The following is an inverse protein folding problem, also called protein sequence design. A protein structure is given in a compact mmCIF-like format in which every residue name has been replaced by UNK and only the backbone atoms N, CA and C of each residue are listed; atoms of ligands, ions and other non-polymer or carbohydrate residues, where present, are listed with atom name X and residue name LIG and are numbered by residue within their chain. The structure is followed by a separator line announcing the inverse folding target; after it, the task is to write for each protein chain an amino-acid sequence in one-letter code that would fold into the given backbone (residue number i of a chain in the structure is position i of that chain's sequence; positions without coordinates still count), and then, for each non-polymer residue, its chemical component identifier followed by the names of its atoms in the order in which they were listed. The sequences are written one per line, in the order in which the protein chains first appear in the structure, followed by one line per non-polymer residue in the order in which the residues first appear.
data_IF_697587165390
#
_entry.id   IF_697587165390
#
_cell.length_a   1.000
_cell.length_b   1.000
_cell.length_c   1.000
_cell.angle_alpha   90.00
_cell.angle_beta   90.00
_cell.angle_gamma   90.00
#
_symmetry.space_group_name_H-M   'P 1'
#
loop_
_entity.id
_entity.type
_entity.pdbx_description
1 polymer ?
#
# COMPACT_ATOMS: atom_id res chain seq x y z
N UNK A 1 9.39 -32.21 27.84
CA UNK A 1 8.89 -31.82 26.13
C UNK A 1 8.20 -31.45 25.72
N UNK A 2 7.36 -30.86 26.17
CA UNK A 2 6.15 -29.73 25.76
C UNK A 2 6.46 -28.83 25.66
N UNK A 3 7.38 -28.02 26.48
CA UNK A 3 8.11 -26.48 26.48
C UNK A 3 8.60 -26.26 25.02
N UNK A 4 9.19 -27.15 24.43
CA UNK A 4 10.29 -27.39 23.12
C UNK A 4 8.95 -27.10 21.91
N UNK A 5 8.01 -28.03 22.02
CA UNK A 5 6.99 -27.97 20.74
C UNK A 5 5.79 -26.63 20.98
N UNK A 6 6.01 -26.34 22.21
CA UNK A 6 5.24 -25.07 22.08
C UNK A 6 5.80 -23.91 22.09
N UNK A 7 7.10 -24.03 22.46
CA UNK A 7 8.12 -23.23 21.48
C UNK A 7 8.09 -22.80 20.37
N UNK A 8 8.68 -23.84 19.66
CA UNK A 8 8.39 -23.96 18.20
C UNK A 8 7.00 -23.64 17.19
N UNK A 9 6.13 -23.79 17.92
CA UNK A 9 4.75 -23.21 17.56
C UNK A 9 4.77 -21.66 17.49
N UNK A 10 5.37 -21.16 18.93
CA UNK A 10 5.20 -19.46 18.67
C UNK A 10 6.08 -18.88 17.92
N UNK A 11 7.31 -19.04 18.60
CA UNK A 11 8.38 -18.94 17.53
C UNK A 11 7.79 -18.66 16.03
N UNK A 12 6.95 -19.70 15.27
CA UNK A 12 6.45 -19.84 14.01
C UNK A 12 5.46 -18.74 13.63
N UNK A 13 4.67 -18.88 14.98
CA UNK A 13 3.47 -17.57 14.76
C UNK A 13 3.81 -15.97 14.90
N UNK A 14 4.66 -16.33 15.69
CA UNK A 14 5.40 -14.68 15.47
C UNK A 14 6.36 -14.47 14.48
N UNK A 15 7.14 -14.69 13.76
CA UNK A 15 7.54 -14.77 12.76
C UNK A 15 6.48 -14.91 11.21
N UNK A 16 5.71 -15.38 11.57
CA UNK A 16 4.24 -15.49 10.50
C UNK A 16 3.49 -14.13 10.57
N UNK A 17 3.45 -13.71 11.84
CA UNK A 17 2.78 -12.24 12.24
C UNK A 17 3.69 -11.42 11.95
N UNK A 18 4.84 -11.13 12.15
CA UNK A 18 5.62 -10.16 11.73
C UNK A 18 5.68 -9.79 10.26
N UNK A 19 5.78 -11.06 9.32
CA UNK A 19 5.92 -11.12 8.11
C UNK A 19 4.37 -10.43 7.73
N UNK A 20 3.22 -10.84 7.66
CA UNK A 20 2.32 -9.99 7.22
C UNK A 20 1.74 -8.86 7.72
N UNK A 21 2.42 -8.45 8.78
CA UNK A 21 2.58 -6.87 9.01
C UNK A 21 3.84 -6.43 8.13
N UNK A 22 4.71 -6.66 7.61
CA UNK A 22 5.12 -5.90 6.67
C UNK A 22 4.93 -6.03 5.26
N UNK A 23 4.23 -7.14 5.37
CA UNK A 23 3.60 -7.23 3.69
C UNK A 23 2.56 -6.20 3.84
N UNK A 24 1.26 -6.18 4.95
CA UNK A 24 0.40 -4.88 4.55
C UNK A 24 0.99 -3.28 4.86
N UNK A 25 2.05 -3.43 5.45
CA UNK A 25 2.82 -2.14 5.59
C UNK A 25 3.17 -2.07 3.87
N UNK A 26 3.69 -2.85 3.48
CA UNK A 26 4.67 -2.67 1.38
C UNK A 26 3.43 -2.22 0.94
N UNK A 27 2.09 -2.74 1.19
CA UNK A 27 0.69 -2.68 0.38
C UNK A 27 0.33 -1.09 0.43
N UNK A 28 0.40 -0.52 2.07
CA UNK A 28 -0.39 0.76 2.26
C UNK A 28 1.21 1.68 1.46
N UNK A 29 2.12 1.38 1.68
CA UNK A 29 3.37 2.28 1.35
C UNK A 29 3.55 2.47 -0.26
N UNK A 30 2.92 1.36 -0.95
CA UNK A 30 2.54 1.44 -2.39
C UNK A 30 1.49 2.57 -2.60
N UNK A 31 0.64 2.26 -1.75
CA UNK A 31 -1.04 3.03 -2.44
C UNK A 31 -0.50 4.63 -2.08
N UNK A 32 0.50 4.60 -1.02
CA UNK A 32 0.67 6.13 -0.62
C UNK A 32 1.51 6.85 -1.88
N UNK A 33 2.47 6.22 -2.38
CA UNK A 33 3.29 6.53 -3.81
C UNK A 33 2.82 6.55 -4.75
N UNK A 34 1.09 5.82 -5.56
CA UNK A 34 0.43 5.82 -6.14
C UNK A 34 -0.59 6.53 -6.25
N UNK A 35 -0.81 7.13 -5.21
CA UNK A 35 -1.36 8.44 -4.78
C UNK A 35 -0.82 9.88 -4.91
N UNK A 36 0.41 9.87 -5.25
CA UNK A 36 1.35 11.22 -5.01
C UNK A 36 1.45 11.28 -6.92
N UNK A 37 1.40 10.12 -7.72
CA UNK A 37 1.65 10.07 -8.90
C UNK A 37 0.49 10.69 -9.80
N UNK A 38 0.84 11.99 -10.15
CA UNK A 38 -0.59 13.13 -10.84
C UNK A 38 0.43 13.63 -12.58
N UNK A 39 -0.23 13.70 -13.31
CA UNK A 39 -0.19 14.01 -14.71
C UNK A 39 -0.41 15.85 -15.15
N UNK A 40 1.38 16.27 -15.08
CA UNK A 40 1.10 17.35 -14.95
C UNK A 40 0.68 18.17 -16.42
N UNK A 41 -0.37 18.94 -16.47
CA UNK A 41 -1.32 19.17 -17.44
C UNK A 41 -1.05 20.45 -17.96
N UNK A 42 0.01 21.17 -18.98
CA UNK A 42 -0.04 22.65 -19.31
C UNK A 42 -1.10 23.13 -20.11
N UNK A 43 -2.26 24.10 -19.86
CA UNK A 43 -2.72 24.73 -20.95
C UNK A 43 -1.86 25.62 -22.05
N UNK A 44 -3.16 25.64 -23.02
CA UNK A 44 -2.90 26.70 -23.97
C UNK A 44 -2.65 28.07 -23.49
N UNK A 45 -2.30 29.23 -24.22
CA UNK A 45 -2.32 30.66 -23.72
C UNK A 45 -3.80 30.63 -23.97
N UNK A 46 -4.77 30.37 -24.46
CA UNK A 46 -5.97 31.21 -24.73
C UNK A 46 -7.18 30.29 -23.97
N UNK A 47 -6.52 29.35 -22.81
CA UNK A 47 -7.24 29.35 -21.91
C UNK A 47 -6.85 30.32 -20.64
N UNK A 48 -7.69 31.20 -20.33
CA UNK A 48 -7.46 32.21 -18.98
C UNK A 48 -8.57 32.67 -18.64
N UNK A 49 -9.60 32.48 -19.42
CA UNK A 49 -10.82 32.64 -18.64
C UNK A 49 -11.67 31.71 -18.04
N UNK A 50 -12.23 32.06 -16.75
CA UNK A 50 -13.04 30.80 -15.57
C UNK A 50 -13.32 29.75 -16.49
N UNK A 51 -14.63 30.71 -17.45
CA UNK A 51 -15.47 29.71 -18.18
C UNK A 51 -14.56 28.51 -18.52
N UNK A 52 -13.20 29.02 -19.60
CA UNK A 52 -12.55 27.95 -20.40
C UNK A 52 -11.52 27.19 -19.52
N UNK A 53 -11.62 27.60 -18.33
CA UNK A 53 -11.19 26.15 -17.43
C UNK A 53 -11.37 25.94 -16.60
N UNK A 54 -12.80 25.94 -16.51
CA UNK A 54 -13.96 25.15 -15.74
C UNK A 54 -14.30 24.35 -16.93
N UNK A 55 -14.66 24.02 -18.07
CA UNK A 55 -14.89 23.48 -18.99
C UNK A 55 -13.76 22.72 -19.46
N UNK A 56 -12.15 23.09 -19.75
CA UNK A 56 -11.15 22.46 -19.40
C UNK A 56 -11.17 21.18 -18.29
N UNK A 57 -11.64 21.53 -16.99
CA UNK A 57 -11.48 20.86 -15.74
C UNK A 57 -12.48 19.66 -15.99
N UNK A 58 -14.07 20.00 -16.19
CA UNK A 58 -15.04 19.40 -16.63
C UNK A 58 -14.75 18.26 -18.04
N UNK A 59 -13.80 18.51 -18.95
CA UNK A 59 -13.07 17.72 -19.78
C UNK A 59 -12.06 16.77 -19.26
N UNK A 60 -11.13 16.79 -18.42
CA UNK A 60 -10.80 16.52 -17.44
C UNK A 60 -11.30 15.11 -16.36
N UNK A 61 -12.19 15.69 -15.95
CA UNK A 61 -12.65 14.79 -14.90
C UNK A 61 -13.98 13.59 -15.67
N UNK A 62 -14.54 14.04 -16.90
CA UNK A 62 -15.10 12.93 -17.91
C UNK A 62 -14.28 11.77 -18.00
N UNK A 63 -12.51 11.71 -17.93
CA UNK A 63 -12.17 10.65 -18.61
C UNK A 63 -11.85 9.67 -17.37
N UNK A 64 -12.25 8.40 -18.04
CA UNK A 64 -12.27 7.45 -17.29
C UNK A 64 -11.03 6.78 -16.25
N UNK A 65 -10.63 6.51 -15.05
CA UNK A 65 -9.65 6.38 -14.19
C UNK A 65 -9.00 7.86 -13.98
N UNK A 66 -9.36 9.06 -14.11
CA UNK A 66 -9.11 10.21 -13.37
C UNK A 66 -9.41 10.08 -11.67
N UNK A 67 -9.24 10.68 -10.87
CA UNK A 67 -9.33 10.51 -9.83
C UNK A 67 -9.86 11.94 -9.15
N UNK A 68 -8.88 13.11 -9.32
CA UNK A 68 -9.08 13.86 -9.10
C UNK A 68 -8.38 15.49 -9.97
N UNK A 69 -8.89 16.85 -10.23
CA UNK A 69 -8.24 17.18 -10.95
C UNK A 69 -7.71 18.93 -10.28
N UNK A 70 -6.65 19.11 -9.66
CA UNK A 70 -6.65 20.16 -9.45
C UNK A 70 -5.60 21.22 -10.26
N UNK A 71 -6.30 22.66 -10.28
CA UNK A 71 -6.18 23.48 -11.25
C UNK A 71 -4.49 24.29 -10.17
N UNK A 72 -3.74 24.76 -10.92
CA UNK A 72 -2.41 25.16 -10.72
C UNK A 72 -2.55 26.59 -11.41
N UNK A 73 -2.68 27.92 -10.87
CA UNK A 73 -2.31 29.26 -11.93
C UNK A 73 -0.63 29.21 -12.04
N UNK A 74 -0.63 30.17 -12.79
CA UNK A 74 0.75 30.33 -13.45
C UNK A 74 1.66 30.69 -12.35
N UNK A 75 1.22 31.66 -12.00
CA UNK A 75 1.81 32.09 -10.35
C UNK A 75 2.37 30.71 -9.35
N UNK A 76 1.43 30.19 -8.82
CA UNK A 76 1.68 28.56 -8.25
C UNK A 76 2.98 27.62 -8.78
N UNK A 77 2.68 27.82 -10.45
CA UNK A 77 3.85 27.11 -11.19
C UNK A 77 5.04 27.82 -11.25
N UNK A 78 5.31 28.64 -11.18
CA UNK A 78 6.27 29.49 -10.73
C UNK A 78 6.96 29.04 -9.28
N UNK A 79 6.30 29.38 -8.69
CA UNK A 79 6.65 28.67 -7.29
C UNK A 79 7.37 27.43 -7.11
N UNK A 80 6.21 26.76 -7.87
CA UNK A 80 6.46 24.98 -7.64
C UNK A 80 8.35 25.15 -8.48
N UNK A 81 8.38 25.97 -9.77
CA UNK A 81 9.55 25.95 -10.21
C UNK A 81 11.00 26.40 -9.66
N UNK A 82 10.65 27.27 -8.81
CA UNK A 82 11.45 28.08 -8.34
C UNK A 82 12.25 27.15 -6.99
N UNK A 83 10.94 26.69 -6.46
CA UNK A 83 11.10 26.04 -5.34
C UNK A 83 12.28 24.19 -5.54
N UNK A 84 11.86 23.84 -6.90
CA UNK A 84 12.48 22.57 -7.89
C UNK A 84 13.51 22.81 -8.08
N UNK A 85 13.46 24.01 -9.11
CA UNK A 85 15.41 24.52 -9.86
C UNK A 85 16.24 25.05 -9.22
N UNK A 86 15.89 26.21 -8.06
CA UNK A 86 16.45 26.95 -7.33
C UNK A 86 15.94 28.45 -7.83
N UNK A 87 16.78 29.11 -7.06
CA UNK A 87 16.18 30.60 -6.77
C UNK A 87 16.36 31.78 -8.87
N UNK A 88 17.41 31.16 -9.38
CA UNK A 88 17.23 32.10 -10.28
C UNK A 88 15.54 32.02 -11.41
N UNK A 89 15.32 30.96 -10.60
CA UNK A 89 13.60 31.92 -11.75
C UNK A 89 12.64 32.39 -11.13
N UNK A 90 13.34 33.34 -9.38
CA UNK A 90 12.64 34.48 -9.42
C UNK A 90 12.43 35.35 -9.81
N UNK A 91 13.53 36.12 -11.32
CA UNK A 91 13.48 36.81 -11.78
C UNK A 91 11.97 37.23 -13.19
N UNK A 92 11.58 36.28 -13.33
CA UNK A 92 9.92 35.83 -13.82
C UNK A 92 8.84 36.40 -12.80
N UNK A 93 9.12 36.64 -11.87
CA UNK A 93 8.00 36.93 -10.79
C UNK A 93 7.15 38.15 -11.29
N UNK A 94 5.78 38.10 -11.37
CA UNK A 94 4.84 39.02 -11.72
C UNK A 94 4.62 39.30 -13.08
N UNK A 95 4.37 40.38 -14.01
CA UNK A 95 3.63 40.46 -15.51
C UNK A 95 4.50 39.53 -16.25
N UNK A 96 5.92 39.43 -16.37
CA UNK A 96 6.97 38.80 -16.99
C UNK A 96 6.70 37.25 -16.59
N UNK A 97 6.17 36.72 -16.05
CA UNK A 97 5.50 34.89 -15.85
C UNK A 97 5.17 34.67 -17.53
N UNK A 98 6.60 33.52 -17.96
CA UNK A 98 6.03 33.57 -19.02
C UNK A 98 5.35 31.75 -19.41
N UNK A 99 5.28 31.75 -17.56
CA UNK A 99 4.16 29.97 -17.80
C UNK A 99 2.81 30.51 -18.24
N UNK A 100 2.14 28.76 -18.37
CA UNK A 100 0.76 29.35 -18.26
C UNK A 100 0.33 28.16 -17.40
N UNK A 101 -0.88 28.18 -17.28
CA UNK A 101 -2.05 27.59 -16.32
C UNK A 101 -2.09 26.21 -16.75
N UNK A 102 -1.63 25.43 -15.38
CA UNK A 102 -1.63 23.82 -15.32
C UNK A 102 -2.76 23.51 -14.53
N UNK A 103 -2.90 22.25 -14.89
CA UNK A 103 -4.12 21.08 -13.87
C UNK A 103 -3.07 19.56 -13.83
N UNK A 104 -2.94 19.43 -12.13
CA UNK A 104 -2.33 18.11 -11.73
C UNK A 104 -3.75 17.42 -11.73
N UNK A 105 -3.68 16.54 -12.92
CA UNK A 105 -4.56 15.17 -12.32
C UNK A 105 -3.82 14.24 -11.66
N UNK A 106 -4.70 13.35 -10.61
CA UNK A 106 -4.65 12.38 -10.04
C UNK A 106 -5.11 11.32 -10.99
N UNK A 107 -4.63 10.24 -10.76
CA UNK A 107 -5.28 8.94 -11.60
C UNK A 107 -5.62 7.60 -10.73
N UNK A 108 -6.88 7.21 -10.63
CA UNK A 108 -7.09 5.92 -9.95
C UNK A 108 -6.18 4.80 -9.82
N UNK A 109 -5.64 4.85 -11.03
CA UNK A 109 -4.59 3.26 -11.14
C UNK A 109 -3.37 3.81 -11.92
N UNK A 110 -1.86 3.70 -11.09
CA UNK A 110 -1.06 4.36 -11.51
C UNK A 110 -0.45 3.23 -12.86
N UNK A 111 -1.01 2.11 -12.88
CA UNK A 111 -0.64 1.32 -14.81
C UNK A 111 -1.08 1.90 -15.88
N UNK A 112 -2.74 2.47 -15.29
CA UNK A 112 -3.33 3.54 -16.84
C UNK A 112 -2.52 4.53 -16.96
N UNK A 113 -1.85 5.01 -15.89
CA UNK A 113 -1.44 6.79 -16.06
C UNK A 113 -0.49 7.06 -17.46
N UNK A 114 -0.22 6.10 -18.45
CA UNK A 114 0.63 6.38 -19.64
C UNK A 114 -1.03 6.65 -20.73
N UNK A 115 -1.99 5.33 -20.31
CA UNK A 115 -2.56 5.77 -21.41
C UNK A 115 -4.07 6.75 -21.24
N UNK A 116 -4.21 7.61 -19.49
CA UNK A 116 -4.78 8.16 -19.40
C UNK A 116 -3.79 9.93 -19.70
N UNK A 117 -2.98 9.50 -19.96
CA UNK A 117 -2.08 10.72 -20.67
C UNK A 117 -1.99 10.88 -21.62
N UNK A 118 -2.14 9.68 -22.61
CA UNK A 118 -2.26 9.97 -24.17
C UNK A 118 -3.52 10.29 -24.52
N UNK A 119 -4.74 10.37 -23.64
CA UNK A 119 -6.33 10.78 -23.95
C UNK A 119 -6.08 12.18 -23.96
N UNK A 120 -4.96 12.76 -22.86
CA UNK A 120 -5.16 13.95 -22.40
C UNK A 120 -4.62 15.16 -23.82
N UNK A 121 -3.88 14.22 -24.07
CA UNK A 121 -2.52 15.12 -25.18
C UNK A 121 -3.27 15.48 -26.21
N UNK A 122 -4.63 14.63 -26.42
CA UNK A 122 -5.12 14.76 -27.71
C UNK A 122 -6.62 15.38 -27.33
N UNK A 123 -6.52 16.57 -26.23
CA UNK A 123 -7.31 17.42 -26.04
C UNK A 123 -7.22 18.93 -26.60
N UNK A 124 -8.26 19.75 -27.25
CA UNK A 124 -7.66 21.04 -27.98
C UNK A 124 -7.20 21.60 -26.78
N UNK A 125 -7.15 21.72 -25.57
CA UNK A 125 -7.16 22.85 -24.68
C UNK A 125 -5.25 22.73 -24.28
N UNK A 126 -5.18 21.41 -24.48
CA UNK A 126 -3.87 20.92 -23.80
C UNK A 126 -2.79 21.21 -24.54
N UNK A 127 -1.61 21.96 -24.43
CA UNK A 127 -0.42 22.55 -24.85
C UNK A 127 0.72 21.11 -24.99
N UNK A 128 0.71 20.67 -23.34
CA UNK A 128 1.92 19.64 -22.95
C UNK A 128 1.08 18.81 -21.69
N UNK A 129 1.07 17.33 -21.73
CA UNK A 129 0.77 17.08 -20.69
C UNK A 129 2.10 16.10 -20.57
N UNK A 130 2.80 15.59 -19.47
CA UNK A 130 3.69 15.16 -18.24
C UNK A 130 3.30 14.70 -17.20
N UNK A 131 3.90 13.16 -17.15
CA UNK A 131 3.69 12.31 -16.14
C UNK A 131 4.94 11.72 -15.65
N UNK A 132 6.36 12.51 -15.54
CA UNK A 132 7.22 12.04 -14.93
C UNK A 132 8.13 11.11 -16.25
N UNK A 133 7.29 10.47 -17.45
CA UNK A 133 7.84 9.65 -18.12
C UNK A 133 8.33 8.33 -17.82
N UNK A 134 9.70 7.78 -18.42
CA UNK A 134 10.32 6.72 -18.36
C UNK A 134 10.89 6.36 -16.70
N UNK A 135 10.74 7.29 -16.26
CA UNK A 135 11.68 7.35 -14.51
C UNK A 135 10.00 6.61 -13.91
N UNK A 136 8.97 7.08 -13.73
CA UNK A 136 7.49 6.95 -13.26
C UNK A 136 7.34 5.44 -14.05
N UNK A 137 7.39 5.31 -15.17
CA UNK A 137 6.82 3.90 -15.60
C UNK A 137 7.89 2.71 -14.92
N UNK A 138 9.37 2.91 -14.63
CA UNK A 138 9.92 2.28 -14.16
C UNK A 138 9.64 1.97 -12.62
N UNK A 139 9.53 3.30 -12.11
CA UNK A 139 9.13 2.97 -10.29
C UNK A 139 7.91 2.01 -10.32
N UNK A 140 6.50 2.28 -11.46
CA UNK A 140 5.57 1.75 -11.31
C UNK A 140 5.71 0.29 -11.29
N UNK A 141 6.67 -0.10 -12.49
CA UNK A 141 6.42 -1.71 -12.85
C UNK A 141 7.51 -2.06 -11.59
N UNK A 142 8.55 -1.44 -10.65
CA UNK A 142 8.78 -2.19 -10.09
C UNK A 142 8.06 -2.27 -8.90
N UNK A 143 7.15 -1.39 -8.32
CA UNK A 143 6.03 -1.85 -7.40
C UNK A 143 5.01 -2.70 -7.55
N UNK A 144 4.87 -2.89 -8.97
CA UNK A 144 4.09 -4.30 -9.37
C UNK A 144 4.71 -5.21 -9.35
N UNK A 145 6.11 -5.46 -9.69
CA UNK A 145 6.58 -6.36 -9.25
C UNK A 145 7.33 -6.91 -7.68
N UNK A 146 7.27 -5.81 -7.11
CA UNK A 146 7.18 -6.31 -5.79
C UNK A 146 5.69 -6.96 -4.86
N UNK A 147 4.63 -5.81 -5.54
CA UNK A 147 3.09 -6.42 -5.05
C UNK A 147 2.73 -7.69 -5.15
N UNK A 148 3.41 -8.13 -6.92
CA UNK A 148 2.98 -9.63 -7.19
C UNK A 148 3.80 -10.55 -7.10
N UNK A 149 5.06 -10.37 -6.51
CA UNK A 149 5.89 -11.27 -5.91
C UNK A 149 5.62 -11.27 -4.57
N UNK A 150 5.62 -10.42 -3.47
CA UNK A 150 4.91 -10.56 -2.33
C UNK A 150 3.85 -11.13 -1.95
N UNK A 151 2.59 -11.39 -2.75
CA UNK A 151 1.72 -11.68 -2.89
C UNK A 151 2.08 -13.36 -2.88
N UNK A 152 2.83 -13.54 -4.03
CA UNK A 152 3.15 -14.95 -4.22
C UNK A 152 4.33 -15.76 -3.12
N UNK A 153 4.96 -14.84 -2.22
CA UNK A 153 5.71 -15.23 -1.18
C UNK A 153 5.08 -15.03 0.18
N UNK A 154 4.18 -14.50 0.68
CA UNK A 154 3.48 -14.79 1.38
C UNK A 154 2.31 -16.29 1.63
N UNK A 155 2.09 -16.14 -0.14
CA UNK A 155 1.07 -17.64 -0.20
C UNK A 155 1.92 -18.88 0.18
N UNK A 156 3.18 -18.68 -0.22
CA UNK A 156 4.34 -19.75 -0.20
C UNK A 156 4.61 -19.55 1.16
N UNK A 157 5.09 -18.85 2.44
CA UNK A 157 4.95 -18.48 3.77
C UNK A 157 3.43 -19.31 4.28
N UNK A 158 2.46 -18.70 3.97
CA UNK A 158 1.13 -19.70 4.26
C UNK A 158 0.98 -20.86 4.11
N UNK A 159 1.65 -21.73 3.56
CA UNK A 159 1.75 -22.78 3.18
C UNK A 159 2.79 -23.46 4.26
N UNK A 160 3.82 -23.26 4.01
CA UNK A 160 4.97 -23.46 5.00
C UNK A 160 4.50 -23.71 6.42
N UNK A 161 3.92 -22.64 7.26
CA UNK A 161 3.07 -22.51 8.16
C UNK A 161 2.06 -23.41 8.91
N UNK A 162 1.35 -23.78 7.76
CA UNK A 162 0.15 -24.65 7.85
C UNK A 162 1.08 -26.08 7.87
N UNK A 163 1.94 -26.10 7.00
CA UNK A 163 2.60 -27.97 7.30
C UNK A 163 3.16 -27.92 8.75
N UNK A 164 4.14 -26.85 9.20
CA UNK A 164 5.01 -26.58 10.33
C UNK A 164 4.24 -26.84 11.36
N UNK A 165 2.44 -26.28 11.54
CA UNK A 165 1.42 -26.11 12.86
C UNK A 165 1.01 -27.28 12.54
N UNK A 166 0.71 -28.11 11.43
CA UNK A 166 0.62 -29.39 11.26
C UNK A 166 1.24 -31.02 12.01
N UNK A 167 2.17 -30.45 11.51
CA UNK A 167 3.69 -31.16 12.51
C UNK A 167 3.76 -31.40 13.61
N UNK A 168 3.79 -29.71 14.10
CA UNK A 168 3.90 -29.50 15.44
C UNK A 168 2.47 -29.83 16.60
N UNK A 169 1.21 -30.09 15.93
CA UNK A 169 0.05 -30.23 16.45
C UNK A 169 0.54 -32.31 16.26
N UNK A 170 0.73 -33.10 15.57
CA UNK A 170 1.05 -34.23 15.45
C UNK A 170 2.12 -34.60 16.86
N UNK A 171 3.25 -33.94 16.95
CA UNK A 171 4.23 -34.31 17.93
C UNK A 171 3.63 -33.65 19.20
N UNK A 172 2.83 -32.70 19.52
CA UNK A 172 2.00 -32.67 20.39
C UNK A 172 1.12 -33.97 21.02
N UNK A 173 0.52 -34.45 20.15
CA UNK A 173 -0.32 -35.40 20.23
C UNK A 173 0.44 -36.69 20.83
N UNK A 174 1.90 -36.76 19.98
CA UNK A 174 2.67 -37.76 20.30
C UNK A 174 3.17 -37.65 21.31
N UNK A 175 3.25 -36.54 22.00
CA UNK A 175 3.92 -36.33 23.29
C UNK A 175 2.92 -36.60 24.51
N UNK A 176 1.61 -36.62 23.94
CA UNK A 176 0.48 -36.81 25.20
C UNK A 176 -0.25 -37.47 25.41
N UNK A 177 0.20 -38.94 24.50
CA UNK A 177 -0.53 -39.85 23.68
C UNK A 177 -0.66 -41.02 25.71
N UNK A 178 0.11 -40.94 25.87
CA UNK A 178 -0.18 -41.41 27.90
C UNK A 178 -1.47 -40.95 28.38
N UNK A 179 -1.81 -39.53 27.94
CA UNK A 179 -2.76 -38.31 28.79
C UNK A 179 -4.22 -38.52 28.08
N UNK A 180 -3.91 -38.93 26.49
CA UNK A 180 -4.89 -39.16 25.43
C UNK A 180 -5.33 -40.52 26.02
N UNK A 181 -4.65 -41.37 26.24
CA UNK A 181 -5.59 -42.92 26.24
C UNK A 181 -5.99 -43.12 27.18
N UNK A 182 -5.58 -42.61 28.54
CA UNK A 182 -6.67 -42.46 29.93
C UNK A 182 -7.71 -42.08 29.90
N UNK A 183 -7.55 -40.92 28.83
CA UNK A 183 -8.94 -40.00 28.90
C UNK A 183 -9.81 -41.02 27.92
N UNK A 184 -9.39 -41.81 26.73
CA UNK A 184 -10.01 -42.45 26.12
C UNK A 184 -10.45 -43.77 26.99
N UNK A 185 -9.62 -44.60 27.76
CA UNK A 185 -10.25 -45.85 28.69
C UNK A 185 -10.98 -45.39 29.52
N UNK A 186 -11.03 -43.92 29.84
CA UNK A 186 -12.34 -44.07 30.27
C UNK A 186 -13.71 -43.40 29.94
N UNK A 187 -13.82 -43.46 28.44
CA UNK A 187 -14.80 -42.93 27.90
C UNK A 187 -15.04 -41.90 27.27
N UNK A 188 -13.61 -40.76 27.62
CA UNK A 188 -14.05 -39.27 27.33
C UNK A 188 -14.66 -39.36 26.04
N UNK A 189 -15.63 -38.35 25.62
CA UNK A 189 -15.43 -38.11 23.93
C UNK A 189 -14.49 -37.04 22.88
N UNK A 190 -14.46 -37.64 21.58
CA UNK A 190 -13.23 -37.42 20.74
C UNK A 190 -13.60 -35.78 21.03
N UNK A 191 -14.53 -35.17 20.99
CA UNK A 191 -14.89 -33.41 21.49
C UNK A 191 -13.87 -32.68 22.95
N UNK A 192 -13.64 -33.66 23.81
CA UNK A 192 -13.56 -33.57 25.06
C UNK A 192 -11.93 -33.36 25.04
N UNK A 193 -11.02 -34.52 24.00
CA UNK A 193 -9.83 -34.22 24.30
C UNK A 193 -9.45 -33.48 22.84
N UNK A 194 -10.13 -32.57 22.23
CA UNK A 194 -9.86 -31.73 20.94
C UNK A 194 -9.74 -30.09 22.14
N UNK A 195 -11.01 -29.81 22.52
CA UNK A 195 -11.06 -28.74 23.18
C UNK A 195 -9.99 -27.88 24.06
N UNK A 196 -8.83 -28.59 24.68
CA UNK A 196 -7.54 -27.69 25.01
C UNK A 196 -6.53 -27.59 24.07
N UNK A 197 -6.39 -27.98 22.83
CA UNK A 197 -5.72 -27.87 21.74
C UNK A 197 -6.55 -26.67 20.38
N UNK A 198 -7.42 -26.76 21.00
CA UNK A 198 -8.57 -25.54 20.39
C UNK A 198 -8.25 -24.17 20.94
N UNK A 199 -8.58 -24.31 22.75
CA UNK A 199 -8.63 -23.59 23.14
C UNK A 199 -6.78 -22.60 23.57
N UNK A 200 -5.73 -23.67 22.95
CA UNK A 200 -4.46 -23.14 23.06
C UNK A 200 -3.91 -22.58 21.88
N UNK A 201 -4.64 -23.14 20.28
CA UNK A 201 -4.72 -22.33 19.75
C UNK A 201 -5.47 -20.92 19.35
N UNK A 202 -6.61 -20.69 19.72
CA UNK A 202 -7.50 -19.46 20.32
C UNK A 202 -6.73 -18.44 20.92
N UNK A 203 -5.83 -18.35 22.38
CA UNK A 203 -5.23 -17.97 23.03
C UNK A 203 -3.55 -17.45 22.35
N UNK A 204 -3.25 -18.14 21.23
CA UNK A 204 -2.10 -18.12 20.50
C UNK A 204 -2.31 -16.76 19.52
N UNK A 205 -3.33 -17.28 19.16
CA UNK A 205 -3.92 -16.41 18.12
C UNK A 205 -4.17 -15.05 18.19
N UNK A 206 -4.84 -14.84 19.50
CA UNK A 206 -5.37 -13.45 20.18
C UNK A 206 -4.46 -12.62 20.67
N UNK A 207 -3.11 -13.50 20.95
CA UNK A 207 -2.04 -12.87 21.22
C UNK A 207 -1.44 -12.15 20.43
N UNK A 208 -1.36 -12.92 19.07
CA UNK A 208 -0.67 -12.53 17.67
C UNK A 208 -1.38 -10.89 17.22
N UNK A 209 -2.68 -11.21 17.57
CA UNK A 209 -3.82 -10.10 16.87
C UNK A 209 -3.57 -8.86 18.24
N UNK A 210 -3.05 -9.35 18.86
CA UNK A 210 -2.42 -7.93 20.77
C UNK A 210 -1.37 -7.35 19.97
N UNK A 211 -0.69 -7.97 19.85
CA UNK A 211 0.94 -7.35 19.57
C UNK A 211 0.57 -6.22 18.26
N UNK A 212 -0.39 -7.03 17.22
CA UNK A 212 -0.55 -6.18 16.14
C UNK A 212 -1.19 -4.97 15.92
N UNK A 213 -2.02 -4.80 17.17
CA UNK A 213 -2.62 -3.39 17.63
C UNK A 213 -2.12 -2.68 18.04
N UNK A 214 -1.17 -3.24 19.05
CA UNK A 214 -0.04 -2.19 19.47
C UNK A 214 1.01 -1.68 19.11
N UNK A 215 1.72 -2.26 18.18
CA UNK A 215 2.63 -1.58 17.69
C UNK A 215 2.60 -0.80 16.28
N UNK A 216 1.60 -0.60 15.80
CA UNK A 216 1.73 0.78 15.27
C UNK A 216 1.28 1.77 16.14
N UNK A 217 0.43 1.61 17.05
CA UNK A 217 0.05 2.95 18.04
C UNK A 217 0.98 3.13 18.74
N UNK A 218 2.17 2.56 19.09
CA UNK A 218 3.21 2.72 19.74
C UNK A 218 4.12 3.36 18.93
N UNK A 219 4.70 3.40 17.78
CA UNK A 219 5.10 4.31 16.45
C UNK A 219 4.82 5.17 16.44
N UNK A 220 3.22 5.05 16.34
CA UNK A 220 2.39 6.60 16.10
C UNK A 220 2.84 8.00 16.99
N UNK A 221 2.90 7.35 18.43
CA UNK A 221 3.15 8.32 19.31
C UNK A 221 4.75 8.68 19.47
N UNK A 222 5.84 8.01 19.26
CA UNK A 222 6.96 8.26 18.76
C UNK A 222 7.24 9.55 17.55
N UNK A 223 6.51 9.21 16.81
CA UNK A 223 6.66 10.39 15.95
C UNK A 223 5.76 12.02 16.16
N UNK A 224 5.26 11.67 17.42
CA UNK A 224 4.59 12.62 17.86
C UNK A 224 5.10 13.73 18.64
N UNK A 225 6.15 12.99 19.52
CA UNK A 225 7.11 13.75 20.35
C UNK A 225 8.59 13.78 19.89
N UNK A 226 8.81 13.93 18.21
CA UNK A 226 10.19 14.78 17.71
C UNK A 226 9.26 15.53 17.15
#
# INVERSE_FOLDING_TARGET
MSLSASSAVTITLILFSAFLMIAGNVSLFTNSIEDDLQIHVVLKADVKTQKKIDEAKDGLEKISGVRRVTFSDKDNELELMIKEKGKEFEMYRGKDNPLCNAFFVSVKDANQIKAINAQIEQLPFVKQSVYGGNSVSKMISVLNTIRSGGLVFVGLLTLLALFLISNSIKLTIYARNAEISIMRNVGAANWYIKVPFMIEGMLIGLMGAVLRVSLPISAISISLTC
#
